data_IF_657325562392
#
_entry.id   IF_657325562392
#
_cell.length_a   1.000
_cell.length_b   1.000
_cell.length_c   1.000
_cell.angle_alpha   90.00
_cell.angle_beta   90.00
_cell.angle_gamma   90.00
#
_symmetry.space_group_name_H-M   'P 1'
#
loop_
_entity.id
_entity.type
_entity.pdbx_description
1 polymer ?
#
# COMPACT_ATOMS: atom_id res chain seq x y z
N UNK A 1 19.15 3.09 -14.70
CA UNK A 1 18.88 2.62 -15.75
C UNK A 1 18.08 0.81 -16.03
N UNK A 2 18.36 0.00 -14.67
CA UNK A 2 17.63 -1.45 -14.62
C UNK A 2 16.13 -1.35 -15.04
N UNK A 3 15.63 0.20 -14.07
CA UNK A 3 14.11 -0.28 -14.36
C UNK A 3 13.50 -0.06 -15.58
N UNK A 4 14.40 0.84 -16.64
CA UNK A 4 14.10 0.81 -18.01
C UNK A 4 14.40 -0.55 -18.78
N UNK A 5 14.95 -1.23 -18.77
CA UNK A 5 15.02 -2.33 -19.22
C UNK A 5 14.20 -3.23 -19.24
N UNK A 6 13.77 -4.48 -20.58
CA UNK A 6 12.99 -5.33 -20.83
C UNK A 6 12.81 -6.32 -19.92
N UNK A 7 11.43 -6.70 -18.99
CA UNK A 7 11.84 -7.85 -18.01
C UNK A 7 11.85 -8.93 -18.72
N UNK A 8 11.87 -9.59 -19.71
CA UNK A 8 12.50 -10.82 -20.43
C UNK A 8 13.81 -10.60 -20.11
N UNK A 9 14.65 -9.17 -20.51
CA UNK A 9 16.33 -9.35 -20.18
C UNK A 9 16.31 -10.18 -18.43
N UNK A 10 15.73 -9.12 -18.04
CA UNK A 10 15.86 -9.10 -16.38
C UNK A 10 15.86 -10.32 -15.97
N UNK A 11 14.42 -11.13 -16.33
CA UNK A 11 14.66 -12.30 -16.02
C UNK A 11 15.58 -13.20 -16.37
N UNK A 12 16.14 -13.08 -17.61
CA UNK A 12 17.19 -14.22 -18.20
C UNK A 12 18.48 -14.01 -17.46
N UNK A 13 19.02 -12.21 -17.43
CA UNK A 13 20.15 -12.34 -16.68
C UNK A 13 19.73 -12.41 -15.21
N UNK A 14 19.13 -12.22 -14.74
CA UNK A 14 18.29 -13.07 -13.04
C UNK A 14 19.05 -14.49 -12.81
N UNK A 15 18.16 -15.21 -13.84
CA UNK A 15 18.56 -16.37 -13.92
C UNK A 15 19.86 -17.47 -14.44
N UNK A 16 20.55 -16.64 -14.66
CA UNK A 16 21.48 -16.76 -15.98
C UNK A 16 22.83 -16.16 -14.76
N UNK A 17 22.23 -15.61 -13.92
CA UNK A 17 23.52 -15.19 -12.47
C UNK A 17 24.50 -13.92 -13.08
N UNK A 18 23.91 -13.29 -14.46
CA UNK A 18 25.06 -12.07 -15.14
C UNK A 18 23.98 -10.82 -14.55
N UNK A 19 23.31 -10.84 -13.76
CA UNK A 19 22.72 -8.76 -13.58
C UNK A 19 22.84 -8.92 -12.30
N UNK A 20 23.32 -7.65 -11.63
CA UNK A 20 24.47 -7.17 -12.60
C UNK A 20 25.88 -6.78 -11.69
N UNK A 21 26.91 -6.69 -12.50
CA UNK A 21 28.67 -6.81 -11.35
C UNK A 21 28.26 -5.31 -11.04
N UNK A 22 28.77 -5.84 -9.55
CA UNK A 22 29.05 -5.03 -8.33
C UNK A 22 27.98 -4.72 -7.57
N UNK A 23 26.74 -5.91 -7.26
CA UNK A 23 25.70 -5.79 -6.36
C UNK A 23 25.90 -7.08 -6.04
N UNK A 24 25.05 -7.43 -4.51
CA UNK A 24 24.75 -9.03 -4.06
C UNK A 24 23.54 -8.84 -4.51
N UNK A 25 23.41 -10.24 -5.07
CA UNK A 25 22.12 -10.79 -5.67
C UNK A 25 22.27 -12.13 -4.45
N UNK A 26 20.80 -11.87 -3.90
CA UNK A 26 20.28 -13.10 -3.18
C UNK A 26 19.14 -13.69 -3.78
N UNK A 27 19.24 -14.82 -4.40
CA UNK A 27 17.78 -15.15 -4.92
C UNK A 27 16.83 -15.56 -3.85
N UNK A 28 15.65 -14.65 -3.76
CA UNK A 28 14.70 -15.10 -2.96
C UNK A 28 13.98 -16.78 -3.21
N UNK A 29 13.19 -16.85 -2.14
CA UNK A 29 12.91 -18.35 -2.37
C UNK A 29 11.76 -18.10 -2.66
N UNK A 30 11.01 -19.10 -4.09
CA UNK A 30 10.13 -19.08 -4.86
C UNK A 30 8.67 -19.56 -4.14
N UNK A 31 7.57 -18.96 -4.40
CA UNK A 31 6.25 -19.12 -3.70
C UNK A 31 5.00 -19.07 -4.78
N UNK A 32 4.21 -20.18 -4.53
CA UNK A 32 2.77 -20.55 -4.87
C UNK A 32 2.35 -20.17 -3.75
N UNK A 33 1.05 -19.62 -3.75
CA UNK A 33 -0.38 -19.39 -3.08
C UNK A 33 -1.48 -19.74 -3.71
N UNK A 34 -3.13 -19.91 -3.58
CA UNK A 34 -3.71 -20.41 -3.64
C UNK A 34 -5.23 -19.43 -3.31
N UNK A 35 -4.42 -19.16 -2.10
CA UNK A 35 -5.46 -18.29 -1.57
C UNK A 35 -4.62 -16.90 -1.27
N UNK A 36 -5.66 -15.67 -0.62
CA UNK A 36 -4.76 -14.31 -0.26
C UNK A 36 -4.30 -15.03 1.15
N UNK A 37 -3.27 -14.85 0.89
CA UNK A 37 -2.36 -15.34 2.62
C UNK A 37 -1.79 -14.37 2.58
N UNK A 38 -1.28 -13.92 4.04
CA UNK A 38 -0.14 -12.94 4.37
C UNK A 38 1.18 -14.72 4.99
N UNK A 39 2.13 -13.97 4.19
CA UNK A 39 3.42 -14.50 4.62
C UNK A 39 4.70 -13.99 5.11
N UNK A 40 5.34 -13.97 6.42
CA UNK A 40 6.33 -13.39 6.66
C UNK A 40 7.49 -13.83 6.20
N UNK A 41 8.65 -12.73 5.64
CA UNK A 41 9.77 -13.44 5.22
C UNK A 41 10.80 -12.64 6.09
N UNK A 42 11.53 -13.57 6.57
CA UNK A 42 13.13 -12.69 7.68
C UNK A 42 14.42 -13.22 6.01
N UNK A 43 14.90 -11.98 5.85
CA UNK A 43 15.84 -11.94 5.13
C UNK A 43 17.11 -11.77 5.87
N UNK A 44 18.59 -12.71 6.48
CA UNK A 44 19.45 -12.50 7.26
C UNK A 44 20.26 -12.09 6.33
N UNK A 45 21.10 -10.72 6.65
CA UNK A 45 22.04 -9.95 6.26
C UNK A 45 23.48 -10.81 6.38
N UNK A 46 24.26 -11.01 5.57
CA UNK A 46 25.74 -11.61 6.17
C UNK A 46 26.05 -10.75 7.22
N UNK A 47 27.05 -11.51 8.17
CA UNK A 47 27.51 -11.14 9.09
C UNK A 47 28.87 -10.31 9.29
N UNK A 48 29.42 -10.31 8.21
CA UNK A 48 30.54 -9.38 7.78
C UNK A 48 29.67 -7.78 8.15
N UNK A 49 30.76 -6.52 8.44
CA UNK A 49 29.99 -5.78 8.49
C UNK A 49 29.89 -5.10 6.92
N UNK A 50 28.59 -4.40 6.72
CA UNK A 50 28.04 -3.60 5.80
C UNK A 50 29.31 -2.34 5.67
N UNK A 51 29.99 -2.19 4.53
CA UNK A 51 30.02 -0.74 4.46
C UNK A 51 29.60 -0.48 3.17
N UNK A 52 28.37 0.48 3.40
CA UNK A 52 27.60 0.86 2.36
C UNK A 52 28.34 2.53 1.89
N UNK A 53 29.84 2.88 2.53
CA UNK A 53 29.80 4.52 2.32
C UNK A 53 29.76 5.55 3.07
N UNK A 54 30.72 6.41 2.49
CA UNK A 54 30.29 7.87 3.28
C UNK A 54 28.66 8.41 2.60
N UNK A 55 28.63 9.41 3.61
CA UNK A 55 27.28 9.89 2.63
C UNK A 55 27.79 11.47 2.05
N UNK A 56 27.34 11.70 0.81
CA UNK A 56 26.30 11.44 -0.26
C UNK A 56 26.06 9.61 -0.53
N UNK A 57 25.46 8.59 -0.55
CA UNK A 57 25.50 7.48 -1.22
C UNK A 57 25.41 7.58 -2.29
N UNK A 58 25.69 6.96 -3.14
CA UNK A 58 25.85 6.66 -4.93
C UNK A 58 24.90 5.80 -4.88
N UNK A 59 24.63 4.36 -4.19
CA UNK A 59 23.87 3.51 -4.07
C UNK A 59 22.85 3.13 -3.30
N UNK A 60 21.80 2.90 -3.47
CA UNK A 60 20.79 2.04 -2.33
C UNK A 60 21.46 1.07 -1.74
N UNK A 61 21.78 0.98 -0.19
CA UNK A 61 22.24 -0.07 0.64
C UNK A 61 21.01 -1.48 0.42
N UNK A 62 19.51 -1.59 -0.31
CA UNK A 62 18.98 -2.97 -0.27
C UNK A 62 17.93 -2.34 -1.61
N UNK A 63 17.49 -3.29 -2.09
CA UNK A 63 16.59 -3.00 -3.25
C UNK A 63 16.12 -4.76 -3.28
N UNK A 64 14.82 -4.91 -2.72
CA UNK A 64 13.60 -5.84 -3.26
C UNK A 64 13.15 -6.09 -3.71
N UNK A 65 12.93 -7.31 -4.95
CA UNK A 65 11.88 -7.34 -5.73
C UNK A 65 10.95 -8.18 -5.60
N UNK A 66 10.03 -8.40 -5.50
CA UNK A 66 8.76 -8.91 -5.50
C UNK A 66 8.18 -9.36 -6.94
N UNK A 67 8.31 -10.71 -7.23
CA UNK A 67 8.27 -10.59 -8.71
C UNK A 67 6.72 -11.90 -9.12
N UNK A 68 6.40 -11.49 -10.10
CA UNK A 68 5.25 -12.48 -10.47
C UNK A 68 5.46 -13.28 -11.42
N UNK A 69 5.52 -14.60 -11.10
CA UNK A 69 5.73 -15.65 -11.91
C UNK A 69 4.79 -15.59 -13.27
N UNK A 70 5.65 -15.74 -14.37
CA UNK A 70 4.97 -15.16 -15.90
C UNK A 70 3.50 -16.79 -16.28
N UNK A 71 2.37 -15.92 -16.09
CA UNK A 71 1.45 -16.99 -16.50
C UNK A 71 1.54 -16.55 -17.76
N UNK A 72 0.57 -18.28 -18.25
CA UNK A 72 -0.01 -18.27 -19.86
C UNK A 72 -1.21 -17.77 -20.13
N UNK A 73 -0.96 -16.06 -19.76
CA UNK A 73 -2.08 -15.47 -19.89
C UNK A 73 -1.78 -14.15 -19.19
N UNK A 74 -0.86 -13.56 -18.67
CA UNK A 74 -0.86 -11.95 -18.39
C UNK A 74 -0.98 -11.01 -19.44
N UNK A 75 -1.54 -10.14 -18.89
CA UNK A 75 -1.78 -9.26 -19.77
C UNK A 75 -1.27 -7.65 -19.86
N UNK A 76 -0.69 -6.92 -20.39
CA UNK A 76 0.43 -5.74 -20.36
C UNK A 76 -0.20 -5.28 -19.33
N UNK A 77 -1.09 -4.72 -18.83
CA UNK A 77 -1.46 -3.80 -17.32
C UNK A 77 -1.17 -4.44 -16.08
N UNK A 78 -1.30 -6.12 -16.11
CA UNK A 78 -1.25 -6.73 -15.20
C UNK A 78 0.52 -6.23 -14.48
N UNK A 79 0.06 -6.92 -13.09
CA UNK A 79 1.53 -6.29 -12.53
C UNK A 79 2.59 -7.36 -12.38
N UNK A 80 4.01 -6.87 -12.36
CA UNK A 80 4.79 -7.71 -12.80
C UNK A 80 5.71 -7.96 -11.80
N UNK A 81 5.86 -6.32 -11.54
CA UNK A 81 6.86 -6.35 -10.17
C UNK A 81 6.81 -5.14 -9.24
N UNK A 82 6.64 -5.59 -7.70
CA UNK A 82 6.73 -4.75 -6.73
C UNK A 82 8.22 -4.47 -6.40
N UNK A 83 8.99 -2.99 -6.65
CA UNK A 83 10.26 -2.71 -6.41
C UNK A 83 10.45 -2.25 -4.73
N UNK A 84 10.54 -2.84 -3.55
CA UNK A 84 11.25 -1.86 -3.07
C UNK A 84 12.55 -1.65 -2.41
N UNK A 85 12.87 -0.32 -2.36
CA UNK A 85 13.66 0.41 -2.03
C UNK A 85 14.13 0.86 -0.22
N UNK A 86 14.88 -0.09 0.51
CA UNK A 86 15.30 0.13 1.92
C UNK A 86 16.55 0.84 2.48
N UNK A 87 16.15 1.27 3.35
CA UNK A 87 17.19 2.15 3.94
C UNK A 87 17.65 0.99 4.91
N UNK A 88 18.81 0.85 5.23
CA UNK A 88 19.22 -0.06 6.58
C UNK A 88 20.06 0.79 7.41
N UNK A 89 19.85 1.31 8.22
CA UNK A 89 20.43 1.41 9.79
C UNK A 89 21.65 0.77 9.89
N UNK A 90 23.04 2.08 10.05
CA UNK A 90 24.31 1.67 10.26
C UNK A 90 25.12 2.74 10.71
N UNK A 91 26.47 3.02 10.23
CA UNK A 91 27.25 3.99 11.76
C UNK A 91 27.08 5.59 11.02
N UNK A 92 26.62 5.16 9.49
CA UNK A 92 26.97 6.57 8.62
C UNK A 92 25.49 7.07 8.32
N UNK A 93 24.50 6.37 9.09
CA UNK A 93 23.13 6.51 8.47
C UNK A 93 22.25 6.01 9.83
N UNK A 94 21.78 6.82 10.95
CA UNK A 94 21.47 6.17 12.20
C UNK A 94 20.20 6.09 12.08
N UNK A 95 19.46 6.72 10.85
CA UNK A 95 18.24 6.67 10.72
C UNK A 95 17.69 5.16 10.72
N UNK A 96 15.99 4.86 11.30
CA UNK A 96 15.64 3.37 11.63
C UNK A 96 15.45 3.11 9.95
N UNK A 97 15.65 1.52 10.19
CA UNK A 97 15.66 1.02 9.04
C UNK A 97 13.98 0.75 8.63
N UNK A 98 13.92 1.24 7.36
CA UNK A 98 12.63 1.79 6.60
C UNK A 98 12.79 2.19 4.91
N UNK A 99 11.16 1.77 4.52
CA UNK A 99 11.33 1.67 3.15
C UNK A 99 10.78 3.31 3.08
N UNK A 100 12.12 3.32 1.85
CA UNK A 100 12.33 4.91 1.27
C UNK A 100 11.29 4.98 -0.02
N UNK A 101 11.01 4.32 -1.05
CA UNK A 101 10.64 4.14 -2.44
C UNK A 101 9.66 2.79 -2.38
N UNK A 102 8.85 2.83 -3.02
CA UNK A 102 7.93 1.54 -3.53
C UNK A 102 7.75 1.79 -4.77
N UNK A 103 8.11 0.85 -6.06
CA UNK A 103 7.80 0.89 -7.51
C UNK A 103 6.79 -0.05 -8.18
N UNK A 104 5.73 0.10 -8.61
CA UNK A 104 5.08 -1.21 -9.24
C UNK A 104 5.54 -1.08 -10.79
N UNK A 105 5.67 -2.40 -11.32
CA UNK A 105 5.93 -2.38 -12.99
C UNK A 105 5.21 -3.40 -13.20
N UNK A 106 5.19 -3.12 -14.85
CA UNK A 106 3.51 -3.78 -15.11
C UNK A 106 4.11 -4.59 -16.37
N UNK A 107 3.70 -5.60 -17.06
CA UNK A 107 4.37 -6.40 -18.07
C UNK A 107 4.45 -5.08 -19.63
N UNK A 108 3.60 -4.27 -19.42
CA UNK A 108 4.13 -2.96 -20.37
C UNK A 108 5.17 -2.09 -20.50
N UNK A 109 6.10 -1.96 -19.40
CA UNK A 109 6.82 -1.91 -19.01
C UNK A 109 7.01 0.05 -18.12
N UNK A 110 5.52 0.16 -17.86
CA UNK A 110 5.47 0.73 -17.20
C UNK A 110 5.64 0.87 -15.62
N UNK A 111 6.17 2.08 -15.44
CA UNK A 111 6.21 1.67 -13.82
C UNK A 111 5.77 2.82 -13.15
N UNK A 112 4.73 2.80 -11.41
CA UNK A 112 4.15 3.78 -10.72
C UNK A 112 4.88 3.64 -9.51
N UNK A 113 5.46 4.98 -9.10
CA UNK A 113 5.62 5.51 -7.94
C UNK A 113 4.62 5.16 -6.93
N UNK A 114 4.67 4.11 -5.53
CA UNK A 114 3.30 4.07 -4.68
C UNK A 114 3.43 4.86 -4.03
N UNK A 115 2.47 5.54 -3.28
CA UNK A 115 2.57 6.46 -2.76
C UNK A 115 1.66 6.25 -0.95
N UNK A 116 2.39 6.27 0.16
CA UNK A 116 1.35 6.01 1.46
C UNK A 116 -0.14 6.75 1.10
N UNK A 117 -1.22 6.08 1.52
CA UNK A 117 -2.36 6.85 1.84
C UNK A 117 -2.14 7.18 3.22
N UNK A 118 -2.96 8.44 3.73
CA UNK A 118 -2.63 8.65 5.43
C UNK A 118 -3.86 8.14 5.88
N UNK A 119 -4.11 7.07 6.73
CA UNK A 119 -5.41 6.86 6.96
C UNK A 119 -5.76 7.25 8.95
N UNK A 120 -6.27 7.68 9.12
CA UNK A 120 -6.40 7.87 10.54
C UNK A 120 -6.68 6.45 11.43
N UNK A 121 -5.63 6.34 12.04
CA UNK A 121 -5.22 5.27 13.00
C UNK A 121 -6.02 6.18 14.55
N UNK A 122 -7.03 5.38 14.66
CA UNK A 122 -7.56 6.47 16.64
C UNK A 122 -6.50 5.96 17.59
N UNK A 123 -6.21 6.69 17.88
CA UNK A 123 -5.10 6.83 19.36
C UNK A 123 -5.95 5.60 20.42
N UNK A 124 -5.29 3.99 20.17
CA UNK A 124 -5.76 3.68 21.40
C UNK A 124 -4.29 2.67 21.50
N UNK A 125 -3.63 2.96 22.83
CA UNK A 125 -1.99 2.32 22.97
C UNK A 125 -2.44 0.88 23.24
N UNK A 126 -1.50 -0.10 22.36
CA UNK A 126 -1.09 -1.62 22.85
C UNK A 126 -2.38 -2.63 22.42
N UNK A 127 -3.00 -3.04 22.02
CA UNK A 127 -4.38 -4.15 21.64
C UNK A 127 -4.43 -3.93 19.98
N UNK A 128 -3.81 -4.70 18.74
CA UNK A 128 -4.26 -5.46 17.78
C UNK A 128 -5.31 -5.98 17.99
N UNK A 129 -6.36 -4.94 18.25
CA UNK A 129 -7.47 -5.74 17.82
C UNK A 129 -8.23 -5.54 16.90
N UNK A 130 -8.60 -6.94 16.03
CA UNK A 130 -9.48 -7.14 14.33
C UNK A 130 -9.99 -6.49 13.95
N UNK A 131 -10.23 -5.86 13.44
CA UNK A 131 -11.55 -5.30 13.07
C UNK A 131 -12.23 -4.28 13.10
N UNK A 132 -11.69 -3.35 13.80
CA UNK A 132 -12.68 -2.03 14.08
C UNK A 132 -12.77 -1.44 13.20
N UNK A 133 -13.41 -1.31 12.26
CA UNK A 133 -13.50 -0.61 11.05
C UNK A 133 -13.35 0.64 11.04
N UNK A 134 -12.87 1.64 10.39
CA UNK A 134 -12.01 2.71 10.68
C UNK A 134 -13.22 3.45 10.08
N UNK A 135 -13.22 4.18 10.70
CA UNK A 135 -14.94 5.69 10.67
C UNK A 135 -14.34 7.00 10.24
N UNK A 136 -15.18 7.53 9.45
CA UNK A 136 -15.09 9.18 9.00
C UNK A 136 -15.18 9.78 10.37
N UNK A 137 -14.33 10.47 9.86
CA UNK A 137 -13.50 11.98 11.37
C UNK A 137 -15.19 13.14 11.47
N UNK A 138 -15.61 13.21 10.02
CA UNK A 138 -16.78 13.94 10.56
C UNK A 138 -18.19 13.32 11.18
N UNK A 139 -18.66 12.19 10.88
CA UNK A 139 -19.97 12.19 11.25
C UNK A 139 -19.58 10.84 12.15
N UNK A 140 -18.57 10.51 12.35
CA UNK A 140 -17.95 9.06 13.12
C UNK A 140 -18.81 8.14 13.35
N UNK A 141 -19.79 8.00 11.96
CA UNK A 141 -20.84 6.88 11.43
C UNK A 141 -20.46 5.84 10.62
N UNK A 142 -20.35 6.49 9.45
CA UNK A 142 -20.31 5.57 8.43
C UNK A 142 -18.17 5.34 8.20
N UNK A 143 -18.29 3.91 7.48
CA UNK A 143 -16.68 3.69 7.02
C UNK A 143 -15.96 4.68 5.97
N UNK A 144 -14.83 4.99 6.47
CA UNK A 144 -14.04 5.46 5.42
C UNK A 144 -14.02 5.05 4.15
N UNK A 145 -14.37 5.79 2.92
CA UNK A 145 -14.64 4.92 1.89
C UNK A 145 -13.73 6.25 0.47
N UNK A 146 -13.01 7.13 1.12
CA UNK A 146 -12.43 7.74 0.09
C UNK A 146 -11.04 8.59 0.71
N UNK A 147 -10.50 8.75 -0.32
CA UNK A 147 -8.90 9.26 -0.28
C UNK A 147 -9.06 10.58 -1.14
N UNK A 148 -8.73 12.11 -0.47
CA UNK A 148 -8.67 13.23 -0.72
C UNK A 148 -7.12 13.65 -1.19
N UNK A 149 -7.36 14.08 -2.24
CA UNK A 149 -5.97 14.35 -3.60
C UNK A 149 -5.83 15.83 -3.87
N UNK A 150 -4.88 16.55 -3.31
CA UNK A 150 -3.64 15.31 -3.17
C UNK A 150 -2.78 15.16 -1.83
N UNK A 151 -3.33 15.45 -1.35
CA UNK A 151 -3.22 15.37 0.70
C UNK A 151 -2.86 13.76 0.82
N UNK A 152 -4.04 12.89 0.21
CA UNK A 152 -4.07 11.38 0.27
C UNK A 152 -4.34 10.80 1.45
N UNK A 153 -5.09 11.59 2.22
CA UNK A 153 -5.99 11.49 3.70
C UNK A 153 -7.10 10.39 3.15
N UNK A 154 -6.71 9.33 3.98
CA UNK A 154 -8.60 8.77 3.79
C UNK A 154 -9.02 8.98 5.40
N UNK A 155 -9.95 9.97 5.20
CA UNK A 155 -10.56 10.52 6.56
C UNK A 155 -12.17 10.42 6.56
N UNK A 156 -12.52 10.26 5.04
CA UNK A 156 -14.06 10.85 5.12
C UNK A 156 -14.94 9.52 4.18
N UNK A 157 -16.18 9.27 4.84
CA UNK A 157 -17.01 8.95 3.85
C UNK A 157 -17.61 9.46 2.77
N UNK A 158 -18.25 8.57 2.15
CA UNK A 158 -18.90 9.88 0.64
C UNK A 158 -20.35 10.60 1.07
N UNK A 159 -20.65 10.45 2.26
CA UNK A 159 -21.96 11.05 2.46
C UNK A 159 -21.41 12.59 3.35
N UNK A 160 -20.57 12.36 3.55
CA UNK A 160 -19.68 13.69 4.21
C UNK A 160 -18.71 14.54 3.01
N UNK A 161 -18.62 13.79 2.02
CA UNK A 161 -17.47 14.43 1.10
C UNK A 161 -18.02 15.64 0.58
N UNK A 162 -19.49 15.42 0.18
CA UNK A 162 -20.40 16.02 -0.43
C UNK A 162 -20.51 17.62 0.27
N UNK A 163 -20.38 17.66 1.14
CA UNK A 163 -20.58 18.96 2.25
C UNK A 163 -19.08 19.53 2.37
N UNK A 164 -18.12 19.10 2.09
CA UNK A 164 -16.37 19.40 2.12
C UNK A 164 -15.94 19.66 0.88
N UNK A 165 -14.73 20.86 1.19
CA UNK A 165 -13.94 21.25 -0.11
C UNK A 165 -12.68 21.74 0.55
N UNK A 166 -12.07 20.89 1.87
CA UNK A 166 -10.58 20.99 2.29
C UNK A 166 -10.63 19.45 3.16
N UNK A 167 -9.80 19.25 3.27
CA UNK A 167 -9.66 17.67 4.52
C UNK A 167 -9.01 18.40 5.83
N UNK A 168 -10.43 17.48 6.25
CA UNK A 168 -10.62 18.10 7.97
C UNK A 168 -9.14 17.41 8.67
N UNK A 169 -8.39 16.64 7.45
CA UNK A 169 -6.50 16.35 8.55
C UNK A 169 -5.73 17.57 8.44
N UNK A 170 -6.05 18.07 7.09
CA UNK A 170 -4.64 18.80 7.30
C UNK A 170 -4.90 20.11 6.09
N UNK A 171 -6.17 20.48 6.40
CA UNK A 171 -7.52 21.82 5.38
C UNK A 171 -6.79 21.70 3.81
N UNK A 172 -5.69 20.78 3.55
CA UNK A 172 -5.24 21.25 2.08
C UNK A 172 -6.81 21.34 1.29
N UNK A 173 -6.59 21.62 -0.04
CA UNK A 173 -7.83 21.82 -0.86
C UNK A 173 -8.00 20.71 -1.94
N UNK A 174 -9.13 20.15 -1.69
CA UNK A 174 -9.64 18.64 -2.63
C UNK A 174 -10.02 19.28 -4.22
N UNK A 175 -8.51 18.76 -4.89
CA UNK A 175 -8.78 19.16 -6.20
C UNK A 175 -9.88 17.79 -6.85
N UNK A 176 -9.55 16.37 -6.59
CA UNK A 176 -10.13 14.79 -6.80
C UNK A 176 -10.41 14.26 -5.38
N UNK A 177 -10.73 12.87 -5.81
CA UNK A 177 -10.62 11.70 -4.47
C UNK A 177 -10.52 10.12 -5.57
N UNK A 178 -10.23 9.09 -4.64
CA UNK A 178 -10.77 8.07 -5.22
C UNK A 178 -11.59 7.48 -4.11
N UNK A 179 -12.01 6.30 -4.93
CA UNK A 179 -12.49 5.28 -3.59
C UNK A 179 -11.51 3.92 -2.89
N UNK A 180 -11.32 3.55 -1.95
CA UNK A 180 -10.78 2.69 -1.09
C UNK A 180 -11.81 2.09 -0.64
N UNK A 181 -12.64 1.41 -0.76
CA UNK A 181 -13.60 0.66 -0.86
C UNK A 181 -15.09 0.80 -1.36
N UNK A 182 -15.96 -0.08 -1.57
CA UNK A 182 -16.98 0.02 -2.19
C UNK A 182 -18.17 0.81 -0.90
N UNK A 183 -19.31 2.07 -1.62
CA UNK A 183 -19.87 2.47 -1.10
C UNK A 183 -21.68 1.91 -1.13
N UNK A 184 -21.30 0.69 -0.62
CA UNK A 184 -22.82 0.69 -0.73
C UNK A 184 -23.91 1.01 0.51
N UNK A 185 -23.56 1.35 1.19
CA UNK A 185 -24.06 2.11 2.38
C UNK A 185 -24.82 3.21 2.03
N UNK A 186 -24.59 4.07 0.32
CA UNK A 186 -25.53 4.96 -0.35
C UNK A 186 -26.37 4.76 -0.82
N UNK A 187 -26.48 2.97 -1.76
CA UNK A 187 -27.67 2.68 -2.43
C UNK A 187 -29.02 2.82 -1.81
N UNK A 188 -28.89 3.47 -0.49
CA UNK A 188 -29.71 3.17 0.48
C UNK A 188 -30.58 4.72 0.81
N UNK A 189 -30.28 5.62 0.16
CA UNK A 189 -30.75 6.82 0.36
C UNK A 189 -31.66 7.25 -0.83
N UNK A 190 -31.47 6.59 -1.99
CA UNK A 190 -31.98 6.77 -3.30
C UNK A 190 -33.12 6.21 -3.74
N UNK A 191 -34.06 4.90 -3.24
CA UNK A 191 -35.01 4.35 -3.30
C UNK A 191 -35.91 4.40 -1.74
N UNK A 192 -36.85 5.31 -2.40
CA UNK A 192 -38.08 5.45 -1.32
C UNK A 192 -38.03 4.66 -0.27
N UNK A 193 -38.44 5.25 1.36
CA UNK A 193 -38.20 4.53 2.84
C UNK A 193 -39.52 2.94 2.45
N UNK A 194 -38.95 1.86 1.87
CA UNK A 194 -39.30 0.68 2.62
C UNK A 194 -39.29 0.41 4.12
N UNK A 195 -40.24 -0.24 4.64
CA UNK A 195 -39.98 -0.53 6.26
C UNK A 195 -38.90 -1.45 6.45
N UNK A 196 -38.21 -2.01 5.37
CA UNK A 196 -36.86 -2.77 6.01
C UNK A 196 -35.33 -2.30 6.30
N UNK A 197 -35.29 -0.69 5.56
CA UNK A 197 -34.39 -0.34 5.53
C UNK A 197 -33.99 0.19 7.30
N UNK A 198 -35.25 0.45 8.16
CA UNK A 198 -35.38 0.89 9.31
C UNK A 198 -34.49 -0.22 10.41
N UNK A 199 -35.45 -1.69 10.25
CA UNK A 199 -34.90 -3.05 10.74
C UNK A 199 -33.05 -3.13 10.49
N UNK A 200 -32.56 -2.63 9.28
CA UNK A 200 -31.19 -3.13 8.99
C UNK A 200 -30.21 -1.60 9.56
N UNK A 201 -30.64 -0.45 9.91
CA UNK A 201 -30.32 0.81 9.95
C UNK A 201 -30.10 0.63 11.43
N UNK A 202 -30.99 0.07 12.18
CA UNK A 202 -31.73 -0.34 13.90
C UNK A 202 -30.21 -1.42 13.77
N UNK A 203 -30.48 -2.87 13.24
CA UNK A 203 -29.08 -3.60 12.85
C UNK A 203 -28.08 -3.69 13.27
N UNK A 204 -27.69 -2.54 12.67
CA UNK A 204 -25.71 -1.63 12.76
C UNK A 204 -25.64 -0.94 13.79
N UNK A 205 -27.08 -0.20 13.84
CA UNK A 205 -27.22 1.02 15.29
C UNK A 205 -26.77 -0.38 16.72
N UNK A 206 -27.09 -1.45 16.36
CA UNK A 206 -27.05 -2.44 17.71
C UNK A 206 -25.63 -3.20 17.84
N UNK A 207 -25.30 -2.84 16.47
CA UNK A 207 -23.94 -3.48 16.45
C UNK A 207 -23.04 -2.47 16.64
N UNK A 208 -23.10 -1.40 16.11
CA UNK A 208 -21.78 -0.13 16.24
C UNK A 208 -22.08 0.99 17.60
N UNK A 209 -23.24 0.82 18.55
CA UNK A 209 -23.12 1.63 19.56
C UNK A 209 -23.84 0.60 20.36
N UNK A 210 -22.12 -0.29 21.32
CA UNK A 210 -22.04 -0.75 22.46
C UNK A 210 -21.75 0.50 23.44
N UNK A 211 -22.37 0.66 24.30
CA UNK A 211 -21.71 1.47 25.64
C UNK A 211 -20.91 -0.04 26.40
#
# INVERSE_FOLDING_TARGET
>A
MLLRQSWVTIIAEMREGTMPRGYFLCPGPHYSCKEHSQKVIRFKIPPERLDFGVFPRKYYPLVIFLLTESDEGAQIDDTLALISIIHIEDQECTLPTSVLAQYMKQYSGMHFCLKLLYVVTGFNDGEVREEEELLCVVCQFFPLSRVLLPCRHACICALCFSRINTCPMCRAQISSYFCVRNENYILRENKGIGRSAVDELAHWMFRNLRM
#
